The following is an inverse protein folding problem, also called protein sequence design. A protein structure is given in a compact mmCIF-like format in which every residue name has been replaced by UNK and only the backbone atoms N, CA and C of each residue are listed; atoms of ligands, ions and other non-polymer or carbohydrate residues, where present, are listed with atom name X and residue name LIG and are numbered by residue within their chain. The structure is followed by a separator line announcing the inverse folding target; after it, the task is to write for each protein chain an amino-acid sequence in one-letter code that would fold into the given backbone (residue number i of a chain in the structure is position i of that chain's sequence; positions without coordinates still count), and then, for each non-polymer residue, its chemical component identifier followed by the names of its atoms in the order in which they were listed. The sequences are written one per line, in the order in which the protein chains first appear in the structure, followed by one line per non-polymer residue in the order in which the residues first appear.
data_IF_395488857174
#
_entry.id   IF_395488857174
#
_cell.length_a   1.000
_cell.length_b   1.000
_cell.length_c   1.000
_cell.angle_alpha   90.00
_cell.angle_beta   90.00
_cell.angle_gamma   90.00
#
_symmetry.space_group_name_H-M   'P 1'
#
loop_
_entity.id
_entity.type
_entity.pdbx_description
1 polymer ?
#
# COMPACT_ATOMS: atom_id res chain seq x y z
N UNK A 1 5.06 5.60 0.04
CA UNK A 1 6.30 4.19 0.40
C UNK A 1 6.28 4.63 1.92
N UNK A 2 7.06 5.61 2.27
CA UNK A 2 8.22 6.07 3.59
C UNK A 2 7.05 6.07 4.38
N UNK A 3 5.90 6.72 4.35
CA UNK A 3 4.63 6.63 4.99
C UNK A 3 4.03 5.25 5.49
N UNK A 4 3.71 4.45 4.44
CA UNK A 4 3.19 3.18 4.44
C UNK A 4 4.03 2.27 5.27
N UNK A 5 5.69 2.39 5.53
CA UNK A 5 6.41 1.50 6.22
C UNK A 5 6.33 1.61 7.51
N UNK A 6 6.13 3.54 7.91
CA UNK A 6 5.71 4.05 8.98
C UNK A 6 4.27 3.55 9.73
N UNK A 7 3.71 3.04 9.23
CA UNK A 7 2.29 2.47 9.30
C UNK A 7 2.60 1.37 9.69
N UNK A 8 3.33 0.70 9.15
CA UNK A 8 3.34 -1.07 9.24
C UNK A 8 4.03 -1.27 10.80
N UNK A 9 5.41 -0.18 10.88
CA UNK A 9 6.08 -0.37 12.28
C UNK A 9 5.52 -0.04 13.36
N UNK A 10 4.85 1.24 12.78
CA UNK A 10 3.66 1.63 13.78
C UNK A 10 2.88 0.81 14.56
N UNK A 11 1.99 -0.64 13.87
CA UNK A 11 1.25 -0.99 14.08
C UNK A 11 1.73 -2.45 14.79
N UNK A 12 3.04 -3.06 14.02
CA UNK A 12 3.86 -3.88 15.13
C UNK A 12 4.20 -3.75 16.29
N UNK A 13 5.19 -2.61 16.43
CA UNK A 13 5.42 -1.85 17.94
C UNK A 13 4.22 -1.86 18.46
N UNK A 14 3.10 -1.45 18.25
CA UNK A 14 2.22 -1.22 19.31
C UNK A 14 1.26 -3.01 19.51
N UNK A 15 1.29 -3.82 18.71
CA UNK A 15 0.99 -5.01 18.95
C UNK A 15 2.13 -6.00 19.13
N UNK A 16 2.96 -5.80 19.08
CA UNK A 16 4.15 -6.17 20.68
C UNK A 16 4.20 -5.85 21.54
N UNK A 17 3.63 -4.50 21.86
CA UNK A 17 3.97 -3.42 23.34
C UNK A 17 2.44 -4.44 23.60
N UNK A 18 1.30 -4.36 23.35
CA UNK A 18 0.04 -4.89 24.22
C UNK A 18 0.11 -6.32 24.12
N UNK A 19 0.51 -6.88 23.65
CA UNK A 19 0.62 -8.31 23.75
C UNK A 19 2.02 -9.52 23.90
N UNK A 20 3.08 -9.09 23.45
CA UNK A 20 4.17 -9.24 24.00
C UNK A 20 4.67 -10.69 23.50
N UNK A 21 4.37 -11.78 24.75
CA UNK A 21 4.63 -13.12 23.99
C UNK A 21 3.94 -14.02 23.57
N UNK A 22 2.17 -13.48 23.95
CA UNK A 22 0.77 -13.73 23.34
C UNK A 22 0.87 -13.50 21.87
N UNK A 23 1.62 -12.81 21.26
CA UNK A 23 0.91 -12.17 20.02
C UNK A 23 0.70 -13.04 18.79
N UNK A 24 1.22 -14.55 19.13
CA UNK A 24 1.34 -15.41 18.44
C UNK A 24 -0.17 -15.71 18.27
N UNK A 25 -0.80 -15.37 19.06
CA UNK A 25 -2.52 -15.99 19.69
C UNK A 25 -3.81 -14.66 18.46
N UNK A 26 -2.60 -13.74 18.26
CA UNK A 26 -3.47 -12.12 17.96
C UNK A 26 -3.40 -12.42 16.09
N UNK A 27 -4.27 -13.75 15.77
CA UNK A 27 -4.28 -14.23 14.31
C UNK A 27 -4.86 -12.48 13.60
N UNK A 28 -5.85 -12.04 13.63
CA UNK A 28 -6.39 -10.94 13.33
C UNK A 28 -5.40 -9.65 13.28
N UNK A 29 -4.23 -9.65 14.01
CA UNK A 29 -3.89 -8.50 14.56
C UNK A 29 -2.79 -8.64 13.33
N UNK A 30 -1.89 -9.69 13.14
CA UNK A 30 -1.14 -10.25 12.69
C UNK A 30 -1.52 -10.50 10.67
N UNK A 31 -2.49 -10.78 10.74
CA UNK A 31 -3.34 -10.90 9.51
C UNK A 31 -2.80 -9.43 9.06
N UNK A 32 -3.90 -8.68 9.37
CA UNK A 32 -3.88 -7.03 9.35
C UNK A 32 -2.22 -6.51 8.69
N UNK A 33 -1.30 -6.87 9.79
CA UNK A 33 -0.16 -6.32 9.43
C UNK A 33 0.30 -6.93 8.79
N UNK A 34 0.08 -8.16 8.35
CA UNK A 34 0.78 -9.01 7.17
C UNK A 34 0.64 -8.37 5.78
N UNK A 35 -1.12 -7.75 5.71
CA UNK A 35 -1.53 -7.04 4.56
C UNK A 35 -0.77 -6.09 4.56
N UNK A 36 -0.64 -5.29 5.67
CA UNK A 36 -0.11 -3.52 5.30
C UNK A 36 1.29 -4.14 4.83
N UNK A 37 1.92 -5.06 5.11
CA UNK A 37 3.45 -5.40 4.24
C UNK A 37 3.67 -5.92 3.89
N UNK A 38 2.30 -6.65 2.77
CA UNK A 38 2.25 -7.00 1.39
C UNK A 38 2.30 -6.16 0.56
N UNK A 39 1.45 -5.13 1.12
CA UNK A 39 1.58 -3.89 0.37
C UNK A 39 2.55 -2.92 -0.01
N UNK A 40 3.32 -2.91 1.14
CA UNK A 40 4.32 -1.80 1.18
C UNK A 40 5.29 -2.71 0.06
N UNK A 41 5.54 -4.00 0.21
CA UNK A 41 6.78 -4.67 -0.34
C UNK A 41 5.99 -4.60 -2.12
N UNK A 42 5.16 -5.00 -2.82
CA UNK A 42 4.48 -4.97 -3.70
C UNK A 42 4.63 -3.71 -3.94
N UNK A 43 3.97 -2.73 -3.83
CA UNK A 43 4.15 -1.38 -4.29
C UNK A 43 5.76 -0.73 -4.30
N UNK A 44 6.41 -1.19 -3.49
CA UNK A 44 8.09 -0.80 -3.83
C UNK A 44 8.52 -1.52 -4.87
N UNK A 45 8.29 -2.83 -5.03
CA UNK A 45 9.24 -3.70 -6.37
C UNK A 45 8.50 -3.28 -7.38
N UNK A 46 7.04 -2.86 -7.78
CA UNK A 46 6.30 -2.30 -8.84
C UNK A 46 7.05 -0.75 -9.13
N UNK A 47 7.64 0.10 -8.29
CA UNK A 47 8.27 1.30 -8.45
C UNK A 47 9.32 1.29 -8.61
N UNK A 48 10.27 0.54 -8.16
CA UNK A 48 11.63 0.39 -8.42
C UNK A 48 11.60 -0.64 -10.13
N UNK A 49 11.06 -1.39 -10.23
CA UNK A 49 10.49 -2.13 -11.54
C UNK A 49 10.89 -0.85 -12.53
N UNK A 50 9.76 -0.21 -12.55
CA UNK A 50 9.39 0.82 -13.18
C UNK A 50 10.38 1.77 -13.73
N UNK A 51 10.97 2.24 -12.48
CA UNK A 51 12.02 2.62 -12.63
C UNK A 51 12.84 2.55 -13.29
N UNK A 52 13.18 1.03 -12.80
CA UNK A 52 14.74 0.36 -13.85
C UNK A 52 14.88 0.88 -15.02
N UNK A 53 12.91 0.32 -15.49
CA UNK A 53 12.42 0.45 -17.04
C UNK A 53 12.86 1.70 -17.54
N UNK A 54 12.69 2.99 -17.40
CA UNK A 54 12.52 4.24 -17.42
C UNK A 54 13.85 4.79 -17.39
N UNK A 55 14.67 4.21 -16.60
CA UNK A 55 16.04 4.10 -16.83
C UNK A 55 17.00 3.82 -17.79
N UNK A 56 16.61 2.27 -18.38
CA UNK A 56 17.18 1.67 -19.61
C UNK A 56 16.64 2.00 -21.25
N UNK A 57 14.99 2.79 -21.06
CA UNK A 57 14.34 2.49 -22.40
C UNK A 57 13.94 4.23 -22.34
N UNK A 58 13.95 4.80 -21.51
CA UNK A 58 12.97 6.42 -21.19
C UNK A 58 11.80 6.11 -20.72
N UNK A 59 11.39 7.16 -20.45
CA UNK A 59 10.42 7.26 -19.62
C UNK A 59 9.14 7.08 -20.97
N UNK A 60 8.74 7.34 -21.73
CA UNK A 60 7.63 7.67 -22.92
C UNK A 60 7.16 5.94 -23.10
N UNK A 61 8.60 5.24 -23.23
CA UNK A 61 8.64 3.89 -23.48
C UNK A 61 8.02 3.03 -22.31
N UNK A 62 8.21 3.37 -21.38
CA UNK A 62 7.20 2.51 -20.23
C UNK A 62 6.28 3.54 -19.48
N UNK A 63 5.44 4.41 -19.99
CA UNK A 63 4.31 5.02 -19.96
C UNK A 63 3.23 4.22 -19.43
N UNK A 64 3.15 2.82 -20.27
CA UNK A 64 1.92 2.37 -19.63
C UNK A 64 2.44 1.08 -18.05
N UNK A 65 3.42 0.91 -18.27
CA UNK A 65 3.67 0.19 -17.23
C UNK A 65 3.84 1.41 -15.93
N UNK A 66 4.21 2.52 -16.07
CA UNK A 66 3.83 3.88 -14.96
C UNK A 66 2.26 3.92 -14.50
N UNK A 67 1.62 4.07 -15.63
CA UNK A 67 0.13 3.82 -15.57
C UNK A 67 -0.41 2.76 -14.44
N UNK A 68 -0.35 1.67 -14.63
CA UNK A 68 -0.15 0.54 -14.22
C UNK A 68 0.07 0.30 -12.47
N UNK A 69 1.44 0.93 -12.29
CA UNK A 69 1.64 1.21 -11.10
C UNK A 69 0.77 2.69 -10.43
N UNK A 70 0.92 3.67 -10.81
CA UNK A 70 -0.13 4.51 -10.55
C UNK A 70 -1.15 4.35 -10.26
N UNK A 71 -1.79 3.21 -10.76
CA UNK A 71 -3.28 3.05 -10.74
C UNK A 71 -3.66 1.90 -9.11
N UNK A 72 -2.27 0.92 -9.44
CA UNK A 72 -2.26 -0.03 -8.20
C UNK A 72 -1.70 0.93 -6.97
N UNK A 73 -0.98 2.06 -6.79
CA UNK A 73 -0.21 2.84 -5.71
C UNK A 73 -1.44 3.29 -4.81
N UNK A 74 -2.48 3.72 -6.22
CA UNK A 74 -3.70 4.44 -5.52
C UNK A 74 -4.59 3.61 -4.40
N UNK A 75 -4.96 2.78 -5.18
CA UNK A 75 -5.61 1.04 -4.48
C UNK A 75 -5.13 1.12 -3.15
N UNK A 76 -3.44 0.76 -3.31
CA UNK A 76 -2.80 -0.07 -2.59
C UNK A 76 -2.66 1.23 -0.84
N UNK A 77 -2.65 2.88 -0.68
CA UNK A 77 -3.24 2.95 0.40
C UNK A 77 -4.77 2.93 0.56
N UNK A 78 -5.72 2.99 0.25
CA UNK A 78 -7.04 2.29 0.69
C UNK A 78 -6.63 1.20 1.30
N UNK A 79 -6.28 0.47 1.36
CA UNK A 79 -5.87 -1.14 1.51
C UNK A 79 -5.30 -1.40 2.47
N UNK A 80 -3.92 -0.38 2.87
CA UNK A 80 -3.69 0.14 3.86
C UNK A 80 -4.16 0.60 4.92
N UNK A 81 -4.53 1.68 4.56
CA UNK A 81 -5.73 2.53 4.97
C UNK A 81 -6.56 1.57 6.16
N UNK A 82 -7.41 1.13 5.06
CA UNK A 82 -8.34 -0.37 5.87
C UNK A 82 -7.83 -1.41 6.74
N UNK A 83 -6.54 -1.81 6.67
CA UNK A 83 -6.08 -2.63 7.69
C UNK A 83 -5.75 -2.33 8.72
N UNK A 84 -4.95 -1.39 8.72
CA UNK A 84 -4.40 0.02 9.78
C UNK A 84 -5.59 0.12 10.89
N UNK A 85 -6.95 0.70 10.18
CA UNK A 85 -7.95 0.93 11.06
C UNK A 85 -8.34 -0.11 11.56
N UNK A 86 -8.53 -1.95 10.92
CA UNK A 86 -8.98 -3.08 11.89
C UNK A 86 -7.47 -3.24 13.02
N UNK A 87 -6.64 -3.11 12.83
CA UNK A 87 -5.53 -3.62 13.82
C UNK A 87 -5.40 -2.25 14.60
N UNK A 88 -5.83 -0.73 14.86
CA UNK A 88 -5.26 0.07 15.73
C UNK A 88 -6.08 0.27 16.55
N UNK A 89 -7.65 -0.04 17.06
CA UNK A 89 -8.19 -0.32 18.28
C UNK A 89 -7.95 -1.53 18.99
N UNK A 90 -7.40 -2.72 18.08
CA UNK A 90 -7.17 -3.91 18.92
C UNK A 90 -5.71 -4.20 20.00
N UNK A 91 -5.41 -2.87 19.10
CA UNK A 91 -3.74 -2.34 19.88
C UNK A 91 -3.64 -1.27 20.45
N UNK A 92 -4.74 -0.43 20.37
CA UNK A 92 -4.69 1.08 21.85
C UNK A 92 -6.02 1.12 21.79
N UNK A 93 -6.00 1.88 22.59
CA UNK A 93 -7.31 2.35 23.48
C UNK A 93 -6.97 4.01 23.85
N UNK A 94 -8.46 4.68 24.23
CA UNK A 94 -8.55 6.80 24.93
C UNK A 94 -7.69 6.94 23.69
N UNK A 95 -6.78 7.99 24.56
CA UNK A 95 -5.77 9.04 23.75
C UNK A 95 -4.75 8.26 22.98
N UNK A 96 -4.28 7.32 23.34
CA UNK A 96 -2.94 6.72 22.32
C UNK A 96 -3.64 6.37 21.43
N UNK A 97 -4.92 5.63 21.13
CA UNK A 97 -6.03 5.38 19.68
C UNK A 97 -5.86 6.77 18.68
N UNK A 98 -6.90 7.57 19.74
CA UNK A 98 -6.88 9.04 18.80
C UNK A 98 -5.63 9.49 18.22
N UNK A 99 -4.62 9.50 18.43
CA UNK A 99 -2.96 9.40 18.52
C UNK A 99 -3.27 8.70 16.55
N UNK A 100 -2.94 7.38 17.11
CA UNK A 100 -2.73 6.67 16.30
C UNK A 100 -3.58 6.75 14.88
N UNK A 101 -4.73 6.92 15.11
CA UNK A 101 -5.94 7.49 13.53
C UNK A 101 -5.18 8.79 13.22
N UNK A 102 -4.99 9.97 13.84
CA UNK A 102 -4.57 10.82 13.60
C UNK A 102 -3.21 10.43 12.34
N UNK A 103 -2.22 10.05 13.14
CA UNK A 103 -0.91 9.61 12.71
C UNK A 103 -1.15 8.45 11.64
N UNK A 104 -2.50 8.21 11.34
CA UNK A 104 -2.98 6.94 10.07
C UNK A 104 -3.17 8.13 9.14
N UNK A 105 -4.48 9.09 9.37
CA UNK A 105 -4.98 9.99 8.36
C UNK A 105 -3.73 10.93 8.24
N UNK A 106 -2.92 11.15 8.31
CA UNK A 106 -1.49 12.00 7.97
C UNK A 106 -0.90 11.07 7.01
N UNK A 107 -0.44 9.82 7.15
CA UNK A 107 -0.08 9.19 6.61
C UNK A 107 -0.32 8.34 5.30
N UNK A 108 -1.19 8.20 5.33
CA UNK A 108 -2.23 8.09 4.01
C UNK A 108 -3.65 8.85 3.34
N UNK A 109 -2.86 10.47 3.55
CA UNK A 109 -3.25 11.68 3.02
C UNK A 109 -2.46 11.72 1.30
N UNK A 110 -2.79 11.76 0.78
CA UNK A 110 -3.06 11.89 -1.02
C UNK A 110 -3.68 12.55 -1.79
N UNK A 111 -3.70 12.79 -3.01
CA UNK A 111 -4.63 13.40 -4.44
C UNK A 111 -5.14 12.03 -5.09
N UNK A 112 -6.29 11.49 -4.81
CA UNK A 112 -6.58 10.55 -5.92
C UNK A 112 -6.22 10.97 -7.16
N UNK A 113 -6.06 10.28 -8.22
CA UNK A 113 -6.25 10.41 -10.01
C UNK A 113 -7.03 10.01 -9.80
N UNK A 114 -7.33 9.78 -11.62
CA UNK A 114 -8.35 9.27 -12.22
C UNK A 114 -8.13 8.20 -13.04
N UNK A 115 -8.11 7.38 -12.13
CA UNK A 115 -7.62 5.41 -12.19
C UNK A 115 -8.73 5.21 -13.13
N UNK A 116 -9.98 5.68 -13.18
CA UNK A 116 -10.64 5.50 -14.49
C UNK A 116 -10.06 5.30 -15.84
N UNK A 117 -9.68 6.73 -16.20
CA UNK A 117 -8.90 7.10 -17.32
C UNK A 117 -7.44 6.09 -17.26
N UNK A 118 -6.86 5.67 -17.07
CA UNK A 118 -5.52 4.68 -16.52
C UNK A 118 -5.86 3.61 -16.95
N UNK A 119 -7.21 2.63 -16.39
CA UNK A 119 -7.25 1.22 -16.63
C UNK A 119 -7.71 1.23 -17.59
N UNK A 120 -8.59 2.34 -18.67
CA UNK A 120 -9.28 2.43 -19.59
C UNK A 120 -8.11 2.26 -20.81
N UNK A 121 -7.00 3.60 -20.44
CA UNK A 121 -5.63 3.01 -21.46
C UNK A 121 -5.09 2.15 -21.41
N UNK A 122 -4.86 1.39 -20.14
CA UNK A 122 -4.26 -0.24 -20.24
C UNK A 122 -4.99 -1.18 -20.47
N UNK A 123 -6.44 -1.31 -20.37
CA UNK A 123 -7.39 -2.20 -20.99
C UNK A 123 -6.83 -1.69 -22.86
N UNK A 124 -7.45 -1.05 -23.23
CA UNK A 124 -7.00 -0.76 -24.87
C UNK A 124 -6.22 -1.27 -25.46
N UNK A 125 -4.95 -1.10 -24.52
CA UNK A 125 -3.30 -1.72 -25.21
C UNK A 125 -3.37 -3.62 -25.09
N UNK A 126 -3.87 -3.93 -23.88
CA UNK A 126 -4.38 -5.63 -23.41
C UNK A 126 -5.03 -6.19 -24.43
N UNK A 127 -6.42 -5.28 -24.34
CA UNK A 127 -7.21 -5.56 -25.63
C UNK A 127 -6.54 -5.54 -27.07
N UNK A 128 -5.85 -4.89 -27.85
CA UNK A 128 -5.11 -4.62 -29.05
C UNK A 128 -4.19 -5.83 -29.04
N UNK A 129 -3.49 -6.03 -27.88
CA UNK A 129 -2.38 -7.24 -27.63
C UNK A 129 -2.96 -9.15 -27.43
N UNK A 130 -4.17 -9.13 -26.96
CA UNK A 130 -4.71 -10.19 -26.81
C UNK A 130 -3.95 -10.85 -25.58
N UNK A 131 -3.52 -10.55 -24.95
CA UNK A 131 -2.81 -10.75 -23.61
C UNK A 131 -1.76 -9.84 -22.88
N UNK A 132 -1.49 -10.46 -22.02
CA UNK A 132 -0.79 -9.73 -20.99
C UNK A 132 0.81 -9.64 -20.98
N UNK A 133 1.21 -8.13 -21.81
CA UNK A 133 2.24 -7.65 -22.02
C UNK A 133 2.86 -6.80 -21.36
N UNK A 134 2.58 -6.53 -20.41
CA UNK A 134 3.50 -5.58 -19.16
C UNK A 134 4.27 -5.35 -18.19
#
# INVERSE_FOLDING_TARGET
MKNSKKIALLLLGGAVQKYTDKIADQQEVLGHIADVIIEVYAMESALSRVKKMAKRQGEEAVSLHTDVVRAYLNDSINRINFSAQQTMPLIAEGDTLRTYLTILRRYTKYTPINTAAIRRRVCDHMGEAGMYNL
#
